data_IF_314224819344
#
_entry.id   IF_314224819344
#
_cell.length_a   1.000
_cell.length_b   1.000
_cell.length_c   1.000
_cell.angle_alpha   90.00
_cell.angle_beta   90.00
_cell.angle_gamma   90.00
#
_symmetry.space_group_name_H-M   'P 1'
#
loop_
_entity.id
_entity.type
_entity.pdbx_description
1 polymer ?
#
# COMPACT_ATOMS: atom_id res chain seq x y z
N UNK A 1 41.73 -19.73 43.75
CA UNK A 1 41.61 -18.62 42.36
C UNK A 1 40.92 -18.96 41.13
N UNK A 2 39.56 -18.09 41.14
CA UNK A 2 39.44 -18.00 39.91
C UNK A 2 38.57 -19.35 39.15
N UNK A 3 37.25 -19.89 39.58
CA UNK A 3 36.47 -20.65 38.84
C UNK A 3 36.10 -19.63 37.73
N UNK A 4 36.52 -19.97 35.83
CA UNK A 4 36.34 -19.02 35.32
C UNK A 4 34.55 -19.33 34.61
N UNK A 5 33.64 -18.65 35.31
CA UNK A 5 32.32 -18.59 34.62
C UNK A 5 32.18 -17.96 33.36
N UNK A 6 32.73 -18.13 32.35
CA UNK A 6 32.38 -18.17 31.28
C UNK A 6 30.44 -18.52 30.93
N UNK A 7 30.15 -17.27 31.50
CA UNK A 7 28.54 -17.10 31.21
C UNK A 7 28.66 -16.53 29.42
N UNK A 8 28.66 -17.05 28.45
CA UNK A 8 28.73 -17.00 26.98
C UNK A 8 27.10 -16.47 27.59
N UNK A 9 26.94 -15.07 27.08
CA UNK A 9 25.84 -14.58 26.84
C UNK A 9 25.03 -14.50 25.19
N UNK A 10 24.51 -15.72 25.46
CA UNK A 10 23.36 -16.00 24.66
C UNK A 10 22.46 -15.17 23.81
N UNK A 11 22.90 -14.11 23.34
CA UNK A 11 21.68 -13.01 23.19
C UNK A 11 21.44 -13.42 21.70
N UNK A 12 20.22 -14.42 22.20
CA UNK A 12 19.12 -14.49 21.12
C UNK A 12 18.58 -13.37 20.37
N UNK A 13 19.13 -12.86 19.29
CA UNK A 13 18.27 -11.80 18.26
C UNK A 13 17.47 -12.88 18.06
N UNK A 14 16.31 -12.46 18.82
CA UNK A 14 15.02 -12.86 17.86
C UNK A 14 14.42 -11.83 17.06
N UNK A 15 15.37 -11.54 15.76
CA UNK A 15 14.35 -10.99 14.84
C UNK A 15 12.86 -11.18 14.68
N UNK A 16 12.12 -10.52 15.14
CA UNK A 16 10.60 -10.49 15.18
C UNK A 16 10.14 -9.79 14.02
N UNK A 17 10.19 -10.67 12.88
CA UNK A 17 10.15 -10.46 11.56
C UNK A 17 8.34 -10.11 11.56
N UNK A 18 8.02 -8.95 11.87
CA UNK A 18 6.58 -8.46 12.21
C UNK A 18 6.19 -8.02 10.70
N UNK A 19 5.70 -9.28 10.20
CA UNK A 19 5.11 -9.34 8.97
C UNK A 19 4.15 -8.65 8.11
N UNK A 20 3.82 -7.52 8.41
CA UNK A 20 2.88 -6.55 7.86
C UNK A 20 1.76 -7.84 6.96
N UNK A 21 0.70 -7.62 8.05
CA UNK A 21 -0.71 -8.19 7.66
C UNK A 21 -0.46 -7.69 6.32
N UNK A 22 -0.38 -6.60 5.51
CA UNK A 22 -0.36 -5.96 3.91
C UNK A 22 0.72 -6.35 3.69
N UNK A 23 1.09 -6.96 2.33
CA UNK A 23 1.68 -6.96 1.42
C UNK A 23 1.85 -5.61 0.87
N UNK A 24 3.97 -5.44 0.98
CA UNK A 24 4.48 -3.72 0.61
C UNK A 24 3.48 -2.69 1.50
N UNK A 25 2.99 -2.99 2.87
CA UNK A 25 2.41 -1.74 3.57
C UNK A 25 3.49 -0.50 4.23
N UNK A 26 4.43 -0.51 3.62
CA UNK A 26 5.80 0.26 3.94
C UNK A 26 6.00 1.10 2.41
N UNK A 27 5.52 0.79 1.65
CA UNK A 27 5.61 0.99 -0.15
C UNK A 27 7.20 1.06 -0.49
N UNK A 28 7.62 -0.18 -0.49
CA UNK A 28 9.33 0.01 -0.51
C UNK A 28 9.15 -0.20 -2.22
N UNK A 29 8.88 -1.35 -2.57
CA UNK A 29 8.83 -1.90 -4.01
C UNK A 29 7.71 -0.95 -5.19
N UNK A 30 8.19 -0.78 -5.88
CA UNK A 30 7.19 -0.44 -6.92
C UNK A 30 7.79 -0.79 -8.86
N UNK A 31 6.60 -1.26 -9.70
CA UNK A 31 6.32 -1.44 -10.21
C UNK A 31 6.08 -0.31 -10.97
N UNK A 32 7.27 -0.73 -12.16
CA UNK A 32 7.41 0.58 -13.60
C UNK A 32 6.25 0.15 -14.80
N UNK A 33 5.73 1.25 -15.51
CA UNK A 33 4.80 0.33 -16.54
C UNK A 33 5.03 1.76 -17.18
N UNK A 34 6.15 2.21 -17.43
CA UNK A 34 6.40 2.68 -18.73
C UNK A 34 6.50 4.37 -18.08
N UNK A 35 5.44 4.92 -18.48
CA UNK A 35 4.92 6.13 -17.76
C UNK A 35 4.32 6.72 -16.65
N UNK A 36 4.32 5.50 -15.64
CA UNK A 36 3.57 5.76 -14.56
C UNK A 36 4.73 4.75 -13.76
N UNK A 37 4.73 4.73 -12.47
CA UNK A 37 5.00 3.56 -11.48
C UNK A 37 3.86 3.17 -10.56
N UNK A 38 3.31 2.13 -9.80
CA UNK A 38 2.60 1.77 -8.94
C UNK A 38 3.08 1.69 -7.51
N UNK A 39 2.89 1.49 -6.55
CA UNK A 39 3.53 0.25 -5.52
C UNK A 39 2.82 -1.10 -5.34
N UNK A 40 3.96 -2.21 -5.30
CA UNK A 40 3.45 -3.33 -5.68
C UNK A 40 2.51 -3.68 -4.58
N UNK A 41 1.81 -4.76 -5.24
CA UNK A 41 0.42 -4.92 -4.10
C UNK A 41 -0.63 -3.69 -3.64
N UNK A 42 -0.78 -2.21 -4.68
CA UNK A 42 -1.29 -1.40 -4.56
C UNK A 42 -1.36 -1.14 -6.13
N UNK A 43 -2.77 -0.57 -6.37
CA UNK A 43 -3.63 -0.16 -7.53
C UNK A 43 -4.09 1.25 -7.59
N UNK A 44 -3.50 2.34 -8.53
CA UNK A 44 -4.00 3.59 -8.42
C UNK A 44 -4.77 3.92 -9.54
N UNK A 45 -4.93 4.78 -9.89
CA UNK A 45 -5.77 5.46 -11.14
C UNK A 45 -4.86 5.76 -12.04
N UNK A 46 -3.36 5.93 -11.91
CA UNK A 46 -2.72 6.25 -12.72
C UNK A 46 -2.17 5.06 -13.79
N UNK A 47 -2.71 4.09 -14.33
CA UNK A 47 -3.00 3.20 -15.21
C UNK A 47 -4.15 4.41 -16.48
N UNK A 48 -4.71 4.76 -16.11
CA UNK A 48 -5.80 5.98 -17.10
C UNK A 48 -5.12 7.43 -16.85
N UNK A 49 -4.79 7.70 -15.80
CA UNK A 49 -4.14 9.71 -15.74
C UNK A 49 -3.13 9.99 -16.30
N UNK A 50 -2.34 8.53 -16.80
CA UNK A 50 -0.74 8.79 -17.33
C UNK A 50 -1.11 8.85 -18.74
N UNK A 51 -2.21 8.63 -19.30
CA UNK A 51 -2.06 8.96 -20.66
C UNK A 51 -2.91 10.11 -21.49
N UNK A 52 -3.00 10.99 -19.73
CA UNK A 52 -3.31 12.22 -20.53
C UNK A 52 -2.02 13.32 -19.67
N UNK A 53 -1.22 12.35 -19.34
CA UNK A 53 0.16 13.21 -18.75
C UNK A 53 0.21 13.52 -17.77
N UNK A 54 -0.60 13.27 -16.44
CA UNK A 54 -1.01 13.40 -15.65
C UNK A 54 -0.51 12.37 -13.84
N UNK A 55 0.09 12.44 -13.18
CA UNK A 55 -0.14 10.96 -12.11
C UNK A 55 -0.82 11.36 -10.92
N UNK A 56 -1.89 10.86 -10.52
CA UNK A 56 -2.35 11.55 -9.22
C UNK A 56 -1.93 10.51 -7.96
N UNK A 57 -0.77 9.18 -8.15
CA UNK A 57 0.19 8.41 -7.17
C UNK A 57 1.43 8.75 -7.42
N UNK A 58 2.12 9.14 -7.01
CA UNK A 58 3.22 9.20 -7.47
C UNK A 58 4.79 8.71 -5.95
N UNK A 59 5.62 8.32 -5.98
CA UNK A 59 6.65 8.01 -4.89
C UNK A 59 7.01 8.93 -4.46
N UNK A 60 7.15 9.01 -3.19
CA UNK A 60 7.77 9.97 -2.59
C UNK A 60 9.05 9.67 -1.28
N UNK A 61 9.91 10.59 -0.68
CA UNK A 61 11.23 10.38 -0.04
C UNK A 61 10.91 11.37 0.67
N UNK A 62 11.71 11.31 2.04
CA UNK A 62 12.06 9.91 2.40
C UNK A 62 10.89 9.60 3.29
N UNK A 63 10.80 7.92 3.78
CA UNK A 63 9.71 7.23 3.80
C UNK A 63 9.67 7.66 5.55
N UNK A 64 8.53 6.80 6.11
CA UNK A 64 8.70 6.85 7.78
C UNK A 64 7.74 5.63 7.79
N UNK A 65 8.40 4.19 8.91
CA UNK A 65 9.84 4.27 8.27
C UNK A 65 10.32 3.76 7.04
N UNK A 66 11.67 3.97 6.74
CA UNK A 66 11.99 3.44 4.94
C UNK A 66 12.40 4.38 4.49
N UNK A 67 12.49 3.99 2.80
CA UNK A 67 13.02 4.57 2.04
C UNK A 67 12.01 5.70 1.28
N UNK A 68 10.81 5.06 1.18
CA UNK A 68 10.09 5.52 0.35
C UNK A 68 8.22 5.83 1.25
N UNK A 69 7.37 6.30 0.49
CA UNK A 69 5.98 6.93 0.92
C UNK A 69 5.11 6.88 -0.25
N UNK A 70 3.64 6.30 -0.41
CA UNK A 70 3.07 6.86 -1.71
C UNK A 70 2.25 8.50 -1.09
N UNK A 71 2.47 9.12 -2.05
CA UNK A 71 1.79 10.49 -2.32
C UNK A 71 1.00 10.38 -3.08
N UNK A 72 -0.66 10.96 -2.99
CA UNK A 72 -1.67 11.33 -3.14
C UNK A 72 -2.20 12.77 -3.84
N UNK A 73 -2.32 13.03 -4.99
CA UNK A 73 -2.26 13.92 -5.06
C UNK A 73 -3.86 14.45 -6.20
N UNK A 74 -4.92 15.21 -5.56
CA UNK A 74 -6.24 15.02 -6.16
C UNK A 74 -5.43 16.25 -7.38
N UNK A 75 -5.94 16.06 -9.01
CA UNK A 75 -5.60 16.59 -9.77
C UNK A 75 -6.11 16.64 -10.85
N UNK A 76 -6.41 17.89 -11.83
CA UNK A 76 -7.25 18.41 -12.79
C UNK A 76 -6.79 17.10 -14.21
N UNK A 77 -7.36 16.18 -14.28
CA UNK A 77 -7.14 15.49 -15.37
C UNK A 77 -7.99 16.49 -16.93
N UNK A 78 -7.18 16.52 -18.12
CA UNK A 78 -7.84 17.29 -19.19
C UNK A 78 -9.01 16.31 -19.70
N UNK A 79 -9.99 16.95 -19.98
CA UNK A 79 -11.51 16.98 -20.26
C UNK A 79 -12.19 15.10 -19.58
N UNK A 80 -11.91 15.27 -18.09
CA UNK A 80 -12.24 14.29 -17.25
C UNK A 80 -12.67 15.21 -16.06
N UNK A 81 -11.47 15.86 -15.40
CA UNK A 81 -11.67 16.91 -14.75
C UNK A 81 -11.04 16.33 -13.52
N UNK A 82 -11.37 16.74 -11.93
CA UNK A 82 -10.96 16.76 -11.14
C UNK A 82 -10.53 15.11 -10.55
N UNK A 83 -10.19 14.25 -10.75
CA UNK A 83 -9.65 13.22 -10.33
C UNK A 83 -8.57 12.57 -8.40
N UNK A 84 -9.61 12.43 -7.64
CA UNK A 84 -8.61 12.37 -6.16
C UNK A 84 -7.47 11.02 -6.51
N UNK A 85 -6.41 11.66 -5.73
CA UNK A 85 -4.91 10.79 -5.38
C UNK A 85 -5.82 9.54 -4.50
N UNK A 86 -6.06 8.44 -5.21
CA UNK A 86 -5.93 7.46 -4.22
C UNK A 86 -5.13 6.12 -4.57
N UNK A 87 -5.19 5.25 -3.32
CA UNK A 87 -4.81 3.69 -3.70
C UNK A 87 -5.83 2.78 -3.12
N UNK A 88 -5.81 1.05 -4.09
CA UNK A 88 -6.28 0.19 -2.78
C UNK A 88 -5.67 -0.68 -2.90
N UNK A 89 -5.84 -1.71 -2.09
CA UNK A 89 -5.16 -2.77 -2.21
C UNK A 89 -5.31 -3.84 -3.08
N UNK A 90 -4.16 -4.72 -3.44
CA UNK A 90 -4.78 -5.61 -4.37
C UNK A 90 -3.49 -5.89 -5.06
N UNK A 91 -3.94 -7.16 -6.35
CA UNK A 91 -2.98 -7.60 -7.30
C UNK A 91 -3.14 -7.61 -9.10
N UNK A 92 -2.08 -6.98 -9.60
CA UNK A 92 -2.19 -6.92 -10.98
C UNK A 92 -1.85 -8.20 -11.78
N UNK A 93 -2.78 -8.90 -12.21
CA UNK A 93 -2.43 -10.05 -13.22
C UNK A 93 -2.34 -9.66 -14.27
N UNK A 94 -0.82 -9.67 -14.78
CA UNK A 94 -0.20 -9.53 -15.77
C UNK A 94 -0.07 -10.60 -17.52
N UNK A 95 -1.15 -11.69 -16.86
CA UNK A 95 -1.37 -12.69 -17.92
C UNK A 95 -2.74 -12.02 -18.53
N UNK A 96 -3.49 -11.74 -17.38
CA UNK A 96 -5.03 -11.46 -17.56
C UNK A 96 -5.39 -10.19 -18.14
N UNK A 97 -4.24 -8.51 -17.67
CA UNK A 97 -4.77 -7.24 -17.12
C UNK A 97 -5.57 -7.34 -16.34
N UNK A 98 -5.89 -8.46 -15.72
CA UNK A 98 -6.64 -7.93 -14.37
C UNK A 98 -6.61 -7.39 -13.30
N UNK A 99 -6.99 -6.32 -12.36
CA UNK A 99 -6.71 -5.85 -11.29
C UNK A 99 -7.54 -6.28 -10.24
N UNK A 100 -7.41 -7.82 -9.58
CA UNK A 100 -8.14 -7.96 -8.34
C UNK A 100 -7.87 -6.86 -6.85
N UNK A 101 -9.05 -6.35 -7.32
CA UNK A 101 -8.74 -5.63 -5.64
C UNK A 101 -9.15 -6.26 -4.37
N UNK A 102 -8.60 -5.75 -3.03
CA UNK A 102 -8.29 -6.40 -2.02
C UNK A 102 -7.31 -7.67 -2.35
N UNK A 103 -6.41 -8.06 -0.73
CA UNK A 103 -5.99 -9.50 -0.57
C UNK A 103 -6.39 -10.39 0.17
N UNK A 104 -6.33 -11.65 0.23
CA UNK A 104 -6.99 -12.85 0.95
C UNK A 104 -6.45 -12.39 2.38
N UNK A 105 -7.57 -12.99 3.24
CA UNK A 105 -7.12 -12.86 4.48
C UNK A 105 -8.24 -13.30 5.72
N UNK A 106 -7.65 -14.07 6.51
CA UNK A 106 -8.27 -15.33 7.18
C UNK A 106 -7.97 -15.15 9.05
N UNK A 107 -7.79 -13.70 8.55
CA UNK A 107 -7.77 -13.26 10.63
C UNK A 107 -8.74 -12.10 10.72
N UNK A 108 -8.76 -11.65 12.47
CA UNK A 108 -9.80 -10.73 12.55
C UNK A 108 -8.97 -9.87 13.25
N UNK A 109 -8.91 -8.31 12.90
CA UNK A 109 -7.79 -7.23 13.03
C UNK A 109 -8.64 -7.00 13.96
N UNK A 110 -8.02 -6.46 14.94
CA UNK A 110 -8.15 -5.13 15.67
C UNK A 110 -7.98 -3.95 15.65
N UNK A 111 -7.34 -3.95 14.88
CA UNK A 111 -6.79 -2.54 14.65
C UNK A 111 -5.65 -2.45 13.23
N UNK A 112 -6.06 -1.04 12.31
CA UNK A 112 -5.46 -0.82 11.29
C UNK A 112 -4.42 0.56 11.86
N UNK A 113 -3.52 0.27 11.46
CA UNK A 113 -2.39 1.72 11.92
C UNK A 113 -1.31 1.89 10.81
N UNK A 114 -0.88 3.36 10.33
CA UNK A 114 0.02 4.04 10.04
C UNK A 114 0.60 4.98 10.30
N UNK A 115 1.64 5.56 9.45
CA UNK A 115 1.99 7.16 9.54
C UNK A 115 1.29 7.56 8.15
N UNK A 116 0.43 8.68 8.27
CA UNK A 116 -0.28 9.49 6.88
C UNK A 116 0.11 11.35 7.42
N UNK A 117 -0.02 11.99 6.43
CA UNK A 117 0.38 13.48 6.27
C UNK A 117 -0.65 13.74 5.52
N UNK A 118 -1.78 14.84 5.86
CA UNK A 118 -2.28 15.51 4.97
C UNK A 118 -2.32 17.08 5.02
N UNK A 119 -2.39 17.72 3.96
CA UNK A 119 -2.20 19.15 3.40
C UNK A 119 -3.78 19.20 2.72
N UNK A 120 -4.57 20.17 3.33
CA UNK A 120 -6.03 20.30 2.71
C UNK A 120 -6.08 21.24 1.66
N UNK A 121 -6.70 21.33 0.75
CA UNK A 121 -7.19 22.25 0.04
C UNK A 121 -8.54 22.87 0.54
N UNK A 122 -8.76 24.04 0.32
CA UNK A 122 -10.17 24.90 0.59
C UNK A 122 -11.40 23.50 0.46
N UNK A 123 -11.64 23.19 1.69
CA UNK A 123 -12.56 22.29 2.35
C UNK A 123 -12.36 20.80 1.85
N UNK A 124 -11.48 20.50 2.11
CA UNK A 124 -10.85 19.25 1.27
C UNK A 124 -10.74 18.41 2.56
N UNK A 125 -10.78 16.52 2.21
CA UNK A 125 -10.42 15.69 3.14
C UNK A 125 -10.39 14.73 2.27
N UNK A 126 -8.67 14.09 3.18
CA UNK A 126 -8.14 12.73 3.05
C UNK A 126 -8.75 11.90 3.89
N UNK A 127 -8.91 10.89 3.18
CA UNK A 127 -9.37 9.11 4.02
C UNK A 127 -9.09 8.42 3.63
N UNK A 128 -8.94 7.14 4.71
CA UNK A 128 -8.41 5.97 4.75
C UNK A 128 -9.26 4.88 5.73
N UNK A 129 -9.60 4.28 4.68
CA UNK A 129 -10.45 2.87 5.59
C UNK A 129 -9.76 1.52 5.10
N UNK A 130 -10.66 0.73 5.43
CA UNK A 130 -10.55 -0.81 5.73
C UNK A 130 -11.59 -1.65 5.37
N UNK A 131 -11.72 -2.15 4.85
CA UNK A 131 -13.10 -3.14 4.60
C UNK A 131 -12.38 -4.96 4.58
N UNK A 132 -13.30 -5.67 5.36
CA UNK A 132 -13.31 -6.91 5.28
C UNK A 132 -14.75 -7.47 4.54
N UNK A 133 -14.26 -8.23 3.28
CA UNK A 133 -15.39 -8.79 2.58
C UNK A 133 -14.94 -10.00 2.56
N UNK A 134 -16.56 -11.14 2.96
CA UNK A 134 -16.42 -12.31 2.37
C UNK A 134 -16.63 -12.31 0.80
N UNK A 135 -15.35 -13.45 0.45
CA UNK A 135 -15.41 -13.92 -1.24
C UNK A 135 -16.55 -14.84 -1.08
N UNK A 136 -17.72 -14.35 -2.52
CA UNK A 136 -18.12 -16.01 -2.84
C UNK A 136 -18.07 -15.93 -4.29
N UNK A 137 -17.49 -17.57 -4.17
CA UNK A 137 -17.08 -18.10 -5.27
C UNK A 137 -17.90 -18.52 -6.46
N UNK A 138 -19.22 -18.70 -5.83
CA UNK A 138 -20.34 -19.26 -7.19
C UNK A 138 -20.78 -17.69 -7.83
N UNK A 139 -20.16 -16.65 -6.79
CA UNK A 139 -20.77 -15.06 -8.06
C UNK A 139 -19.48 -14.67 -8.40
N UNK A 140 -18.17 -15.33 -8.18
CA UNK A 140 -16.67 -14.78 -8.66
C UNK A 140 -17.02 -13.26 -8.21
N UNK A 141 -17.50 -12.99 -6.94
CA UNK A 141 -17.28 -11.64 -6.65
C UNK A 141 -17.37 -11.63 -4.71
N UNK A 142 -17.07 -10.17 -4.21
CA UNK A 142 -17.36 -9.76 -2.79
C UNK A 142 -18.63 -10.10 -2.57
N UNK A 143 -19.05 -9.71 -1.39
CA UNK A 143 -20.20 -10.02 -0.34
C UNK A 143 -19.98 -8.96 1.08
N UNK A 144 -20.97 -8.47 1.78
CA UNK A 144 -21.22 -7.82 2.44
C UNK A 144 -21.35 -9.29 3.52
#
# INVERSE_FOLDING_TARGET
MKTKLTLLAVLVFCSFQSRSQLVNGGFENWTNFGTYSDPEHWFSFNYVTSNFGVLTCEEGTPGNPGAKYVKLISKDIPGIGVMAGSITSGEYISSTGQYINGIPFSQRPASFTGSWQYVAGAGDMGAMYVMLTKWNPSLGGRIL
#
